data_IF_854288692065
#
_entry.id   IF_854288692065
#
_cell.length_a   1.000
_cell.length_b   1.000
_cell.length_c   1.000
_cell.angle_alpha   90.00
_cell.angle_beta   90.00
_cell.angle_gamma   90.00
#
_symmetry.space_group_name_H-M   'P 1'
#
loop_
_entity.id
_entity.type
_entity.pdbx_description
1 polymer ?
#
# COMPACT_ATOMS: atom_id res chain seq x y z
N UNK A 1 0.80 -6.40 -12.75
CA UNK A 1 0.67 -7.17 -11.66
C UNK A 1 1.36 -7.86 -10.80
N UNK A 2 2.30 -7.23 -10.14
CA UNK A 2 3.58 -8.57 -9.65
C UNK A 2 3.07 -9.08 -8.54
N UNK A 3 3.63 -10.22 -8.81
CA UNK A 3 3.58 -11.56 -7.35
C UNK A 3 4.81 -12.13 -6.86
N UNK A 4 4.91 -12.25 -5.55
CA UNK A 4 5.91 -12.94 -5.24
C UNK A 4 5.22 -14.09 -3.93
N UNK A 5 5.97 -15.19 -4.02
CA UNK A 5 5.55 -15.94 -2.82
C UNK A 5 5.98 -16.56 -1.77
N UNK A 6 5.10 -15.73 -0.83
CA UNK A 6 6.10 -15.71 0.86
C UNK A 6 5.30 -16.72 1.40
N UNK A 7 5.83 -17.18 2.58
CA UNK A 7 5.25 -18.47 3.33
C UNK A 7 4.10 -19.24 2.57
N UNK A 8 4.53 -19.81 1.32
CA UNK A 8 3.28 -20.66 0.61
C UNK A 8 2.06 -19.94 0.65
N UNK A 9 2.20 -18.55 0.68
CA UNK A 9 0.96 -17.37 -0.37
C UNK A 9 1.65 -16.93 -1.16
N UNK A 10 0.96 -16.23 -1.98
CA UNK A 10 0.92 -15.51 -3.22
C UNK A 10 0.62 -14.06 -2.84
N UNK A 11 1.76 -13.31 -2.74
CA UNK A 11 0.93 -11.87 -2.61
C UNK A 11 1.25 -11.13 -3.91
N UNK A 12 0.31 -10.56 -4.70
CA UNK A 12 -0.22 -10.28 -6.09
C UNK A 12 -0.50 -8.61 -5.46
N UNK A 13 -0.24 -7.66 -6.22
CA UNK A 13 0.17 -6.40 -6.31
C UNK A 13 -0.17 -5.36 -7.60
N UNK A 14 -1.42 -4.75 -7.38
CA UNK A 14 -1.56 -3.62 -8.62
C UNK A 14 -0.78 -2.79 -9.07
N UNK A 15 0.29 -2.33 -8.24
CA UNK A 15 1.23 -1.82 -8.43
C UNK A 15 2.60 -2.13 -7.96
N UNK A 16 4.39 -1.73 -8.32
CA UNK A 16 5.14 -2.63 -8.14
C UNK A 16 5.36 -2.18 -6.17
N UNK A 17 6.14 -3.10 -6.14
CA UNK A 17 6.37 -2.93 -4.52
C UNK A 17 7.54 -3.00 -4.28
N UNK A 18 8.22 -3.28 -2.75
CA UNK A 18 9.14 -3.37 -2.13
C UNK A 18 8.31 -4.39 -1.00
N UNK A 19 8.88 -5.39 -0.98
CA UNK A 19 8.58 -6.62 0.28
C UNK A 19 9.87 -6.82 1.45
N UNK A 20 9.60 -6.02 2.49
CA UNK A 20 10.77 -6.44 3.42
C UNK A 20 9.82 -7.72 4.57
N UNK A 21 10.58 -9.30 4.55
CA UNK A 21 9.95 -9.79 5.21
C UNK A 21 11.04 -10.15 6.65
N UNK A 22 10.61 -10.40 7.93
CA UNK A 22 11.13 -10.75 9.15
C UNK A 22 10.36 -11.66 9.79
N UNK A 23 10.44 -12.05 11.49
CA UNK A 23 10.74 -13.23 11.90
C UNK A 23 9.22 -12.43 12.66
N UNK A 24 8.66 -11.10 12.63
CA UNK A 24 7.68 -10.72 12.49
C UNK A 24 5.83 -10.68 11.74
N UNK A 25 6.65 -10.65 10.77
CA UNK A 25 6.08 -10.42 9.56
C UNK A 25 6.15 -10.29 8.33
N UNK A 26 5.53 -9.62 7.05
CA UNK A 26 6.11 -9.18 5.86
C UNK A 26 5.28 -8.05 6.00
N UNK A 27 6.31 -6.31 5.69
CA UNK A 27 5.90 -5.10 4.89
C UNK A 27 6.10 -5.06 3.78
N UNK A 28 5.15 -4.16 3.09
CA UNK A 28 4.67 -4.14 1.85
C UNK A 28 4.54 -2.40 1.68
N UNK A 29 5.37 -2.22 0.96
CA UNK A 29 5.67 -0.75 0.50
C UNK A 29 5.27 -0.56 -1.36
N UNK A 30 4.71 0.78 -1.89
CA UNK A 30 4.53 0.78 -2.91
C UNK A 30 5.86 1.49 -3.87
N UNK A 31 6.75 0.82 -4.67
CA UNK A 31 8.04 1.21 -5.12
C UNK A 31 7.54 3.16 -5.27
N UNK A 32 8.10 3.83 -4.63
CA UNK A 32 7.56 5.27 -5.64
C UNK A 32 8.76 6.14 -4.94
N UNK A 33 9.09 6.71 -5.73
CA UNK A 33 10.78 7.88 -5.06
C UNK A 33 9.82 9.29 -4.38
N UNK A 34 8.36 9.35 -4.01
CA UNK A 34 7.67 10.59 -3.99
C UNK A 34 8.10 10.71 -2.05
N UNK A 35 8.16 11.93 -1.93
CA UNK A 35 8.51 12.76 -0.32
C UNK A 35 7.02 12.60 0.43
N UNK A 36 7.06 11.53 1.50
CA UNK A 36 5.89 11.55 2.01
C UNK A 36 5.97 10.02 3.44
N UNK A 37 4.90 10.28 4.05
CA UNK A 37 5.40 9.29 5.27
C UNK A 37 4.57 7.69 4.81
N UNK A 38 5.44 6.68 3.70
CA UNK A 38 4.97 5.44 3.32
C UNK A 38 4.53 4.81 4.75
N UNK A 39 3.21 4.11 4.99
CA UNK A 39 3.28 3.47 5.85
C UNK A 39 3.00 1.95 5.14
N UNK A 40 2.95 0.85 5.86
CA UNK A 40 3.23 -0.45 4.89
C UNK A 40 2.19 -1.09 5.08
N UNK A 41 1.32 -1.88 4.20
CA UNK A 41 0.76 -2.99 4.55
C UNK A 41 1.31 -4.10 5.47
N UNK A 42 1.27 -4.32 6.69
CA UNK A 42 1.84 -5.31 7.15
C UNK A 42 1.33 -6.62 7.34
N UNK A 43 1.76 -8.06 6.57
CA UNK A 43 0.77 -9.31 6.72
C UNK A 43 1.43 -9.88 7.90
N UNK A 44 0.77 -10.87 8.54
CA UNK A 44 1.23 -12.10 9.52
C UNK A 44 0.81 -13.01 8.20
N UNK A 45 1.86 -14.06 8.67
CA UNK A 45 1.66 -15.85 8.13
C UNK A 45 1.70 -16.42 9.20
N UNK A 46 0.81 -17.61 9.69
CA UNK A 46 0.79 -18.80 10.03
C UNK A 46 0.53 -19.88 9.12
N UNK A 47 0.72 -20.86 9.50
CA UNK A 47 0.72 -22.52 9.00
C UNK A 47 -0.54 -22.54 7.65
N UNK A 48 -1.58 -21.72 7.80
CA UNK A 48 -2.72 -21.50 7.19
C UNK A 48 -3.49 -20.77 7.28
N UNK A 49 -2.64 -19.24 7.80
CA UNK A 49 -3.73 -18.47 8.56
C UNK A 49 -2.79 -17.12 7.64
N UNK A 50 -3.58 -16.06 7.17
CA UNK A 50 -2.84 -14.30 6.75
C UNK A 50 -3.58 -13.65 7.85
N UNK A 51 -3.10 -12.58 8.36
CA UNK A 51 -3.31 -11.51 9.35
C UNK A 51 -2.88 -10.69 8.84
N UNK A 52 -4.26 -9.61 8.12
CA UNK A 52 -3.68 -8.30 7.65
C UNK A 52 -3.71 -7.45 9.36
N UNK A 53 -2.44 -6.78 9.62
CA UNK A 53 -2.25 -6.22 10.90
C UNK A 53 -2.36 -4.56 10.61
N UNK A 54 -1.83 -4.36 9.48
CA UNK A 54 -2.00 -2.80 9.24
C UNK A 54 -1.98 -2.40 7.66
N UNK A 55 -2.97 -1.81 7.56
CA UNK A 55 -3.17 -0.84 5.58
C UNK A 55 -2.72 0.14 6.11
N UNK A 56 -2.20 0.24 4.15
CA UNK A 56 -1.35 1.39 4.19
C UNK A 56 -2.86 2.60 3.87
N UNK A 57 -2.63 3.47 4.02
CA UNK A 57 -3.69 5.07 2.98
C UNK A 57 -3.99 4.90 2.09
N UNK A 58 -2.45 4.36 1.61
CA UNK A 58 -2.87 3.86 0.14
C UNK A 58 -2.84 2.82 -0.40
N UNK A 59 -3.59 2.40 0.36
CA UNK A 59 -4.41 0.88 0.27
C UNK A 59 -5.62 1.18 -0.67
N UNK A 60 -6.19 0.70 -1.33
CA UNK A 60 -7.80 0.59 -1.73
C UNK A 60 -8.61 -0.37 -1.66
N UNK A 61 -8.17 -2.08 -1.96
CA UNK A 61 -8.19 -3.11 -1.13
C UNK A 61 -7.36 -3.81 -1.18
N UNK A 62 -7.73 -4.63 0.20
CA UNK A 62 -7.05 -5.86 0.45
C UNK A 62 -8.13 -7.12 0.10
N UNK A 63 -8.12 -8.11 -0.64
CA UNK A 63 -8.43 -9.78 -1.24
C UNK A 63 -7.78 -10.88 -0.88
N UNK A 64 -8.06 -11.54 0.36
CA UNK A 64 -7.67 -12.93 0.48
C UNK A 64 -8.40 -13.88 -0.05
N UNK A 65 -7.58 -14.87 -0.42
CA UNK A 65 -8.66 -15.93 -1.23
C UNK A 65 -7.96 -17.46 -0.43
N UNK A 66 -9.01 -18.61 -0.46
CA UNK A 66 -8.60 -19.65 0.20
C UNK A 66 -7.66 -20.63 -0.89
N UNK A 67 -7.24 -19.71 -2.05
CA UNK A 67 -6.04 -20.51 -2.88
C UNK A 67 -4.61 -19.64 -2.44
N UNK A 68 -4.74 -19.69 -1.26
CA UNK A 68 -3.78 -18.51 -0.64
C UNK A 68 -2.83 -17.59 -1.38
N UNK A 69 -3.56 -16.51 -1.62
CA UNK A 69 -3.60 -15.46 -2.28
C UNK A 69 -3.81 -14.31 -1.80
N UNK A 70 -3.07 -12.99 -1.57
CA UNK A 70 -2.89 -12.00 -1.23
C UNK A 70 -3.29 -11.12 -2.48
N UNK A 71 -4.28 -10.18 -2.48
CA UNK A 71 -4.59 -9.51 -3.62
C UNK A 71 -4.31 -7.84 -2.81
N UNK A 72 -3.54 -7.51 -3.39
CA UNK A 72 -3.02 -5.69 -2.72
C UNK A 72 -3.49 -4.73 -3.75
N UNK A 73 -4.65 -4.01 -3.98
CA UNK A 73 -4.81 -3.30 -5.06
C UNK A 73 -4.49 -1.72 -4.25
N UNK A 74 -4.11 -0.71 -4.99
CA UNK A 74 -3.23 0.35 -4.29
C UNK A 74 -4.21 1.73 -4.96
N UNK A 75 -4.28 2.57 -4.20
CA UNK A 75 -4.69 4.21 -5.30
C UNK A 75 -3.55 4.42 -6.00
N UNK A 76 -4.42 4.66 -6.96
CA UNK A 76 -3.07 5.00 -8.50
C UNK A 76 -3.08 6.61 -8.46
N UNK A 77 -3.91 7.64 -7.60
CA UNK A 77 -3.72 8.95 -6.70
C UNK A 77 -3.88 9.44 -5.52
N UNK A 78 -3.12 10.01 -4.83
CA UNK A 78 -3.00 10.61 -3.69
C UNK A 78 -4.27 11.60 -3.64
N UNK A 79 -4.94 11.62 -2.80
CA UNK A 79 -5.85 12.36 -2.39
C UNK A 79 -5.18 14.45 -1.68
N UNK A 80 -4.20 14.24 -2.23
CA UNK A 80 -3.45 15.15 -2.29
C UNK A 80 -3.53 16.63 -3.20
N UNK A 81 -3.47 16.34 -4.77
CA UNK A 81 -4.45 16.78 -5.55
C UNK A 81 -4.99 17.07 -6.68
N UNK A 82 -5.63 17.32 -5.39
CA UNK A 82 -6.66 18.76 -5.04
C UNK A 82 -5.72 19.83 -5.54
N UNK A 83 -5.42 19.90 -6.89
CA UNK A 83 -5.36 21.11 -7.62
C UNK A 83 -5.25 22.55 -6.57
N UNK A 84 -4.53 22.77 -5.63
CA UNK A 84 -4.42 24.22 -5.21
C UNK A 84 -4.48 24.94 -6.36
N UNK A 85 -5.92 25.30 -7.63
CA UNK A 85 -6.35 26.49 -7.38
C UNK A 85 -6.97 27.19 -6.15
N UNK A 86 -5.85 27.31 -5.21
CA UNK A 86 -5.71 28.77 -4.71
C UNK A 86 -5.98 29.52 -5.65
N UNK A 87 -7.24 29.95 -6.20
CA UNK A 87 -7.08 31.79 -6.83
C UNK A 87 -6.41 32.68 -5.68
N UNK A 88 -5.26 32.57 -5.86
CA UNK A 88 -4.45 33.82 -5.12
C UNK A 88 -5.12 34.87 -5.27
N UNK A 89 -6.31 35.06 -4.01
CA UNK A 89 -6.54 36.80 -3.77
C UNK A 89 -5.58 37.57 -3.29
N UNK A 90 -4.65 37.96 -4.06
CA UNK A 90 -3.71 38.98 -3.75
C UNK A 90 -4.62 40.20 -3.09
N UNK A 91 -5.02 40.19 -2.24
CA UNK A 91 -5.60 41.98 -0.78
C UNK A 91 -4.12 42.59 -0.93
N UNK A 92 -4.32 43.57 -2.20
CA UNK A 92 -3.81 44.88 -1.80
C UNK A 92 -4.15 45.35 -0.42
N UNK A 93 -3.20 46.06 0.24
CA UNK A 93 -3.38 46.51 1.21
C UNK A 93 -2.63 47.79 1.49
N UNK A 94 -3.42 49.13 0.40
CA UNK A 94 -3.29 50.43 1.27
C UNK A 94 -3.98 51.28 0.10
#
# INVERSE_FOLDING_TARGET
MKSKTIHGWEIISSLDVRIYEDEAGVAILVDREEFGDQSPVILDFDEDSVVVKSISHLTKKVRISLDRKVFINWQDEYFGEIVQNMDIVEFERD
#
